data_IF_136374406117
#
_entry.id   IF_136374406117
#
_cell.length_a   1.000
_cell.length_b   1.000
_cell.length_c   1.000
_cell.angle_alpha   90.00
_cell.angle_beta   90.00
_cell.angle_gamma   90.00
#
_symmetry.space_group_name_H-M   'P 1'
#
loop_
_entity.id
_entity.type
_entity.pdbx_description
1 polymer ?
#
# COMPACT_ATOMS: atom_id res chain seq x y z
N UNK A 1 -3.92 -14.90 23.51
CA UNK A 1 -4.54 -13.89 22.63
C UNK A 1 -4.56 -14.76 21.34
N UNK A 2 -5.28 -14.30 20.63
CA UNK A 2 -5.41 -14.57 18.71
C UNK A 2 -4.38 -13.59 18.44
N UNK A 3 -3.15 -13.95 17.53
CA UNK A 3 -2.72 -12.73 17.49
C UNK A 3 -3.05 -12.30 16.19
N UNK A 4 -3.65 -13.24 14.58
CA UNK A 4 -4.12 -13.06 13.81
C UNK A 4 -5.60 -12.00 13.22
N UNK A 5 -5.18 -10.79 12.71
CA UNK A 5 -6.17 -10.32 12.42
C UNK A 5 -6.98 -10.50 11.75
N UNK A 6 -8.49 -9.74 12.39
CA UNK A 6 -9.89 -9.67 11.20
C UNK A 6 -8.99 -9.51 9.86
N UNK A 7 -10.14 -10.29 8.72
CA UNK A 7 -9.59 -9.89 7.09
C UNK A 7 -11.13 -9.97 7.16
N UNK A 8 -10.84 -8.01 6.17
CA UNK A 8 -12.21 -8.03 5.11
C UNK A 8 -11.85 -8.15 4.15
N UNK A 9 -12.48 -8.70 3.39
CA UNK A 9 -12.89 -8.66 1.88
C UNK A 9 -13.76 -7.24 1.15
N UNK A 10 -12.96 -6.61 0.30
CA UNK A 10 -14.00 -5.58 -0.09
C UNK A 10 -13.73 -5.69 -1.75
N UNK A 11 -15.18 -5.31 -2.48
CA UNK A 11 -16.19 -5.58 -3.66
C UNK A 11 -15.20 -3.69 -4.38
N UNK A 12 -14.95 -4.24 -5.21
CA UNK A 12 -14.36 -2.82 -5.45
C UNK A 12 -14.76 -3.29 -7.13
N UNK A 13 -15.23 -2.02 -7.78
CA UNK A 13 -15.43 -1.84 -9.66
C UNK A 13 -14.25 -2.18 -10.51
N UNK A 14 -13.19 -2.16 -10.24
CA UNK A 14 -11.74 -2.83 -10.57
C UNK A 14 -11.49 -3.94 -10.03
N UNK A 15 -11.61 -4.83 -9.21
CA UNK A 15 -11.53 -5.54 -8.66
C UNK A 15 -11.42 -6.57 -9.31
N UNK A 16 -10.64 -7.93 -9.14
CA UNK A 16 -11.04 -9.90 -9.84
C UNK A 16 -11.86 -10.64 -9.25
N UNK A 17 -12.49 -10.89 -10.43
CA UNK A 17 -13.19 -12.01 -9.89
C UNK A 17 -12.47 -13.56 -9.41
N UNK A 18 -11.36 -13.54 -10.05
CA UNK A 18 -10.64 -15.03 -9.34
C UNK A 18 -9.27 -14.10 -8.59
N UNK A 19 -9.43 -14.61 -7.51
CA UNK A 19 -8.08 -13.72 -6.48
C UNK A 19 -6.74 -14.90 -6.89
N UNK A 20 -5.88 -14.03 -6.47
CA UNK A 20 -4.40 -15.09 -6.59
C UNK A 20 -4.88 -15.93 -4.77
N UNK A 21 -4.53 -17.52 -4.63
CA UNK A 21 -4.01 -17.95 -3.82
C UNK A 21 -3.62 -17.38 -2.54
N UNK A 22 -3.79 -17.54 -1.33
CA UNK A 22 -5.25 -18.14 -0.81
C UNK A 22 -6.30 -17.23 -0.52
N UNK A 23 -6.11 -16.19 -1.33
CA UNK A 23 -7.95 -15.41 -1.44
C UNK A 23 -8.76 -15.78 -2.31
N UNK A 24 -9.91 -16.03 -1.87
CA UNK A 24 -11.30 -16.42 -2.53
C UNK A 24 -12.16 -14.95 -3.15
N UNK A 25 -12.64 -14.82 -4.69
CA UNK A 25 -13.69 -13.75 -4.64
C UNK A 25 -15.30 -14.44 -4.21
N UNK A 26 -15.98 -14.57 -3.41
CA UNK A 26 -17.05 -14.98 -4.09
C UNK A 26 -18.47 -15.01 -4.92
N UNK A 27 -18.61 -15.78 -5.31
CA UNK A 27 -19.06 -15.75 -7.14
C UNK A 27 -19.97 -14.88 -6.88
N UNK A 28 -19.78 -13.62 -8.10
CA UNK A 28 -20.49 -12.69 -8.71
C UNK A 28 -19.55 -12.14 -8.48
N UNK A 29 -19.21 -11.76 -6.80
CA UNK A 29 -18.66 -10.69 -6.34
C UNK A 29 -17.03 -9.95 -7.59
N UNK A 30 -16.25 -8.83 -7.56
CA UNK A 30 -15.51 -8.36 -7.92
C UNK A 30 -14.32 -7.80 -7.01
N UNK A 31 -13.61 -8.86 -5.97
CA UNK A 31 -12.85 -8.20 -4.91
C UNK A 31 -11.60 -7.70 -5.14
N UNK A 32 -11.58 -6.47 -4.70
CA UNK A 32 -10.52 -5.11 -5.23
C UNK A 32 -9.43 -5.04 -3.70
N UNK A 33 -10.04 -5.40 -2.66
CA UNK A 33 -8.78 -5.13 -1.69
C UNK A 33 -9.07 -5.89 -0.45
N UNK A 34 -8.24 -6.63 0.14
CA UNK A 34 -8.05 -7.40 1.20
C UNK A 34 -7.63 -6.58 2.45
N UNK A 35 -8.59 -6.33 3.59
CA UNK A 35 -7.78 -5.43 4.60
C UNK A 35 -7.84 -6.36 6.01
N UNK A 36 -6.71 -5.84 6.31
CA UNK A 36 -6.05 -6.28 8.08
C UNK A 36 -6.59 -5.41 8.85
N UNK A 37 -7.93 -5.67 9.41
CA UNK A 37 -8.54 -4.78 10.26
C UNK A 37 -7.21 -4.28 12.15
N UNK A 38 -7.14 -2.72 11.68
CA UNK A 38 -5.73 -2.38 12.60
C UNK A 38 -6.57 -2.67 13.80
N UNK A 39 -5.35 -3.12 14.34
CA UNK A 39 -5.08 -3.98 15.87
C UNK A 39 -5.31 -2.32 16.66
N UNK A 40 -5.92 -2.48 17.72
CA UNK A 40 -6.52 -1.65 18.80
C UNK A 40 -4.50 -0.88 19.17
N UNK A 41 -3.65 -1.69 19.42
CA UNK A 41 -2.02 -2.13 19.94
C UNK A 41 -1.14 -0.83 18.55
N UNK A 42 -1.70 -0.86 17.44
CA UNK A 42 -1.27 -0.22 16.17
C UNK A 42 -2.64 0.44 15.38
N UNK A 43 -2.98 1.35 15.67
CA UNK A 43 -4.60 1.83 15.40
C UNK A 43 -4.19 2.58 13.82
N UNK A 44 -2.75 3.16 13.90
CA UNK A 44 -2.32 4.05 12.71
C UNK A 44 -1.41 3.41 11.42
N UNK A 45 -1.50 2.18 11.53
CA UNK A 45 -1.76 1.47 10.21
C UNK A 45 -2.88 0.70 9.77
N UNK A 46 -2.56 0.80 8.36
CA UNK A 46 -3.13 -0.06 7.76
C UNK A 46 -2.64 -0.96 6.78
N UNK A 47 -2.87 -2.75 6.46
CA UNK A 47 -2.12 -2.86 5.09
C UNK A 47 -3.43 -4.04 4.87
N UNK A 48 -3.11 -4.00 3.50
CA UNK A 48 -4.02 -4.40 2.11
C UNK A 48 -3.26 -5.41 1.65
N UNK A 49 -4.00 -6.09 0.87
CA UNK A 49 -4.28 -6.56 -0.64
C UNK A 49 -4.55 -5.85 -1.76
N UNK A 50 -3.97 -5.74 -2.41
CA UNK A 50 -4.46 -4.86 -3.40
C UNK A 50 -4.98 -5.69 -5.02
N UNK A 51 -5.85 -5.97 -5.69
CA UNK A 51 -6.11 -7.01 -6.89
C UNK A 51 -6.42 -6.30 -8.08
N UNK A 52 -6.03 -5.63 -8.69
CA UNK A 52 -6.61 -4.72 -10.17
C UNK A 52 -6.57 -5.74 -11.45
N UNK A 53 -7.89 -5.58 -11.50
CA UNK A 53 -8.32 -6.57 -13.33
C UNK A 53 -8.29 -4.84 -13.98
N UNK A 54 -8.57 -3.74 -13.45
CA UNK A 54 -8.55 -2.57 -14.50
C UNK A 54 -8.11 -1.52 -13.59
N UNK A 55 -7.64 -0.26 -14.02
CA UNK A 55 -6.71 0.89 -13.90
C UNK A 55 -8.17 1.34 -12.37
N UNK A 56 -7.63 1.64 -11.23
CA UNK A 56 -7.82 2.40 -10.34
C UNK A 56 -8.40 4.02 -10.90
N UNK A 57 -9.15 4.50 -9.76
CA UNK A 57 -8.71 6.22 -9.98
C UNK A 57 -7.84 6.77 -9.93
N UNK A 58 -7.51 7.78 -10.83
CA UNK A 58 -6.39 8.84 -10.43
C UNK A 58 -6.58 9.40 -9.49
N UNK A 59 -5.74 9.66 -8.16
CA UNK A 59 -6.43 9.79 -7.08
C UNK A 59 -4.56 10.41 -6.17
N UNK A 60 -5.09 11.11 -4.95
CA UNK A 60 -4.09 12.20 -4.29
C UNK A 60 -4.50 11.73 -2.97
N UNK A 61 -3.83 12.49 -2.12
CA UNK A 61 -3.94 12.14 -0.65
C UNK A 61 -3.47 12.84 0.60
N UNK A 62 -3.87 13.71 1.15
CA UNK A 62 -3.40 15.25 2.12
C UNK A 62 -2.37 14.03 2.76
N UNK A 63 -1.37 15.02 3.32
CA UNK A 63 -0.91 14.97 5.07
C UNK A 63 -1.52 15.55 5.92
N UNK A 64 -0.59 14.58 6.66
CA UNK A 64 -1.23 14.60 8.25
C UNK A 64 -1.26 16.06 8.57
N UNK A 65 -0.33 17.03 8.13
CA UNK A 65 -0.71 18.46 8.30
C UNK A 65 -1.66 19.56 7.75
N UNK A 66 -1.88 18.72 6.43
CA UNK A 66 -3.15 18.89 6.04
C UNK A 66 -4.55 19.23 6.44
N UNK A 67 -4.36 17.61 6.89
CA UNK A 67 -5.88 16.93 7.34
C UNK A 67 -5.94 17.65 8.78
N UNK A 68 -4.81 18.13 9.55
CA UNK A 68 -4.85 18.90 10.48
C UNK A 68 -5.37 20.08 10.85
N UNK A 69 -4.79 20.99 9.58
CA UNK A 69 -5.16 22.32 9.46
C UNK A 69 -6.60 22.59 8.68
N UNK A 70 -7.20 21.09 7.91
CA UNK A 70 -8.77 21.03 7.66
C UNK A 70 -9.60 20.80 8.39
N UNK A 71 -9.17 20.15 10.15
CA UNK A 71 -9.75 19.70 11.13
C UNK A 71 -10.62 18.32 10.59
N UNK A 72 -9.77 17.39 9.22
CA UNK A 72 -10.08 16.24 9.16
C UNK A 72 -9.81 15.39 10.01
N UNK A 73 -8.61 15.57 10.92
CA UNK A 73 -8.13 14.90 11.99
C UNK A 73 -6.40 14.87 11.78
N UNK A 74 -6.03 13.78 12.48
CA UNK A 74 -4.39 14.22 12.53
C UNK A 74 -3.41 13.29 11.38
N UNK A 75 -4.22 12.01 10.79
CA UNK A 75 -3.92 11.46 10.01
C UNK A 75 -3.80 11.90 8.52
N UNK A 76 -2.99 12.68 7.57
CA UNK A 76 -2.98 12.26 6.18
C UNK A 76 -2.75 10.70 5.84
N UNK A 77 -2.51 10.25 4.37
CA UNK A 77 -2.26 9.16 3.93
C UNK A 77 -0.60 8.86 2.96
N UNK A 78 -0.12 8.78 3.49
CA UNK A 78 1.22 7.96 2.98
C UNK A 78 1.01 6.52 2.97
N UNK A 79 2.00 6.43 2.28
CA UNK A 79 1.72 4.85 1.10
C UNK A 79 2.78 4.19 0.76
N UNK A 80 2.76 2.79 0.80
CA UNK A 80 4.31 1.90 0.35
C UNK A 80 3.26 0.58 -0.23
N UNK A 81 3.84 0.17 -1.40
CA UNK A 81 3.68 -0.67 -2.49
C UNK A 81 4.72 -1.20 -3.02
N UNK A 82 4.25 -3.06 -2.36
CA UNK A 82 5.18 -3.83 -2.99
C UNK A 82 4.59 -4.89 -4.03
N UNK A 83 4.85 -5.07 -5.31
CA UNK A 83 4.22 -5.04 -5.99
C UNK A 83 4.75 -6.87 -5.87
N UNK A 84 3.67 -8.11 -6.03
CA UNK A 84 3.80 -9.20 -5.54
C UNK A 84 3.49 -9.91 -6.90
N UNK A 85 2.48 -8.97 -8.10
CA UNK A 85 2.69 -9.86 -9.06
C UNK A 85 2.17 -9.33 -10.09
N UNK A 86 2.23 -8.99 -11.53
CA UNK A 86 1.72 -8.15 -13.00
C UNK A 86 1.74 -9.06 -13.98
N UNK A 87 0.85 -8.27 -14.48
CA UNK A 87 0.47 -8.75 -15.98
C UNK A 87 1.24 -8.17 -16.59
N UNK A 88 1.17 -8.98 -18.26
CA UNK A 88 2.06 -8.56 -18.83
C UNK A 88 1.23 -7.22 -19.43
N UNK A 89 2.17 -5.76 -19.54
CA UNK A 89 2.09 -4.31 -19.48
C UNK A 89 1.30 -3.73 -18.36
N UNK A 90 1.45 -3.90 -17.23
CA UNK A 90 0.81 -3.60 -16.20
C UNK A 90 1.74 -2.60 -15.77
N UNK A 91 1.37 -1.30 -15.14
CA UNK A 91 1.90 0.00 -14.66
C UNK A 91 1.40 0.52 -13.89
N UNK A 92 2.15 1.20 -12.58
CA UNK A 92 1.98 2.32 -12.04
C UNK A 92 2.04 3.81 -12.39
N UNK A 93 1.15 4.35 -12.20
CA UNK A 93 1.00 5.78 -12.31
C UNK A 93 1.53 6.77 -11.55
N UNK A 94 2.37 7.28 -11.02
CA UNK A 94 2.77 8.04 -10.21
C UNK A 94 3.67 9.42 -10.20
N UNK A 95 2.58 10.00 -10.06
CA UNK A 95 3.64 11.59 -10.31
C UNK A 95 3.19 12.18 -11.59
N UNK A 96 4.05 13.44 -12.33
CA UNK A 96 3.78 13.47 -13.56
C UNK A 96 5.37 12.79 -14.16
N UNK A 97 5.04 12.99 -16.08
CA UNK A 97 6.49 13.21 -16.70
C UNK A 97 7.11 14.27 -16.71
N UNK A 98 6.53 15.37 -16.14
CA UNK A 98 6.73 16.65 -16.42
C UNK A 98 6.22 17.73 -15.22
N UNK A 99 6.54 18.85 -14.77
CA UNK A 99 5.58 19.59 -13.34
C UNK A 99 4.15 19.84 -14.52
N UNK A 100 3.40 20.09 -13.83
CA UNK A 100 2.13 20.39 -14.06
C UNK A 100 1.45 21.19 -12.81
N UNK A 101 0.88 22.63 -13.13
CA UNK A 101 -0.09 23.26 -12.52
C UNK A 101 -1.65 22.94 -12.11
N UNK A 102 -1.60 23.62 -10.93
CA UNK A 102 -3.26 22.97 -10.66
C UNK A 102 -4.08 23.38 -11.48
N UNK A 103 -4.00 24.37 -11.97
CA UNK A 103 -5.01 24.40 -13.59
C UNK A 103 -4.99 23.60 -14.63
N UNK A 104 -3.62 23.44 -14.67
CA UNK A 104 -3.83 22.12 -16.04
C UNK A 104 -4.18 20.58 -15.59
N UNK A 105 -3.81 20.24 -14.44
CA UNK A 105 -4.45 19.13 -13.31
C UNK A 105 -6.09 18.99 -13.77
N UNK A 106 -6.58 20.68 -13.38
CA UNK A 106 -8.14 20.14 -13.43
C UNK A 106 -8.34 20.23 -14.82
N UNK A 107 -8.08 20.88 -15.73
CA UNK A 107 -8.58 20.53 -17.49
C UNK A 107 -8.67 19.23 -17.64
N UNK A 108 -7.51 18.66 -17.10
CA UNK A 108 -7.02 17.17 -17.78
C UNK A 108 -7.62 16.32 -17.20
N UNK A 109 -8.00 16.25 -15.57
CA UNK A 109 -9.09 15.51 -14.87
C UNK A 109 -10.39 16.02 -15.10
N UNK A 110 -10.77 16.73 -15.65
CA UNK A 110 -12.36 16.93 -16.97
C UNK A 110 -12.31 16.12 -17.59
N UNK A 111 -11.37 16.01 -18.87
CA UNK A 111 -11.87 15.78 -19.98
C UNK A 111 -10.52 14.13 -19.89
N UNK A 112 -10.25 13.90 -19.03
CA UNK A 112 -9.86 12.51 -19.10
C UNK A 112 -8.29 12.61 -19.34
N UNK A 113 -7.47 13.74 -19.95
CA UNK A 113 -6.34 13.61 -20.42
C UNK A 113 -4.74 13.69 -18.95
N UNK A 114 -5.31 13.51 -18.15
CA UNK A 114 -4.70 13.70 -17.22
C UNK A 114 -4.04 12.38 -17.19
N UNK A 115 -4.53 11.00 -17.28
CA UNK A 115 -3.68 10.28 -17.72
C UNK A 115 -2.22 10.35 -18.59
N UNK A 116 -2.36 11.31 -19.78
CA UNK A 116 -1.13 11.36 -20.64
C UNK A 116 -0.38 12.07 -19.56
N UNK A 117 -0.58 13.15 -18.88
CA UNK A 117 0.29 13.71 -17.74
C UNK A 117 1.59 13.09 -17.11
N UNK A 118 0.38 11.96 -16.13
CA UNK A 118 1.00 11.47 -15.70
C UNK A 118 2.46 9.92 -15.80
N UNK A 119 3.30 10.10 -15.06
CA UNK A 119 4.39 9.11 -15.25
C UNK A 119 4.24 7.67 -15.07
N UNK A 120 3.76 6.75 -16.28
CA UNK A 120 3.54 5.39 -15.83
C UNK A 120 5.04 4.68 -15.96
N UNK A 121 4.62 3.84 -14.72
CA UNK A 121 6.13 3.22 -14.36
C UNK A 121 5.40 1.64 -14.72
N UNK A 122 6.44 0.86 -16.09
CA UNK A 122 6.12 -0.56 -15.88
C UNK A 122 6.48 -1.30 -14.70
N UNK A 123 5.79 -2.38 -14.28
CA UNK A 123 6.03 -2.96 -12.98
C UNK A 123 6.18 -4.55 -13.14
N UNK A 124 6.83 -5.30 -12.41
CA UNK A 124 7.20 -6.57 -12.07
C UNK A 124 6.52 -7.00 -10.99
N UNK A 125 6.78 -8.46 -10.60
CA UNK A 125 6.87 -8.43 -8.91
C UNK A 125 8.21 -8.28 -8.08
N UNK A 126 8.33 -7.94 -7.06
CA UNK A 126 9.62 -7.30 -6.56
C UNK A 126 9.46 -6.01 -6.85
N UNK A 127 9.16 -5.48 -7.25
CA UNK A 127 9.14 -3.78 -7.42
C UNK A 127 8.18 -3.48 -6.05
N UNK A 128 9.33 -2.06 -5.52
CA UNK A 128 8.88 -1.21 -4.78
C UNK A 128 8.56 -0.14 -4.20
N UNK A 129 7.29 0.70 -4.25
CA UNK A 129 7.00 1.94 -4.31
C UNK A 129 6.85 2.48 -2.99
N UNK A 130 7.57 4.11 -3.01
CA UNK A 130 7.34 4.81 -1.25
C UNK A 130 6.16 5.68 -2.19
N UNK A 131 5.00 6.07 -1.46
CA UNK A 131 4.02 7.33 -2.17
C UNK A 131 4.15 7.88 -1.29
N UNK A 132 4.56 9.07 -1.41
CA UNK A 132 4.37 10.33 -0.25
C UNK A 132 3.13 11.03 -0.52
N UNK A 133 2.20 11.76 0.70
CA UNK A 133 1.73 12.41 0.49
C UNK A 133 1.77 13.61 -0.48
N UNK A 134 0.76 13.66 -1.34
CA UNK A 134 0.66 14.82 -1.89
C UNK A 134 0.69 14.48 -3.61
N UNK A 135 1.29 13.10 -3.60
CA UNK A 135 1.99 12.60 -4.88
C UNK A 135 0.49 12.58 -5.59
N UNK A 136 0.16 12.47 -7.04
CA UNK A 136 -0.79 12.07 -7.75
C UNK A 136 -0.44 11.08 -8.37
N UNK A 137 -1.48 9.70 -7.86
CA UNK A 137 -0.92 8.54 -8.48
C UNK A 137 -2.44 7.03 -8.50
N UNK A 138 -1.86 6.33 -9.63
CA UNK A 138 -2.96 5.33 -9.95
C UNK A 138 -2.33 4.02 -10.03
N UNK A 139 -3.67 2.68 -9.22
CA UNK A 139 -2.79 1.47 -9.74
C UNK A 139 -3.48 1.05 -11.59
N UNK A 140 -2.42 0.63 -11.93
CA UNK A 140 -2.86 0.09 -13.25
C UNK A 140 -3.06 -1.16 -13.76
N UNK A 141 -4.55 -1.72 -14.64
CA UNK A 141 -5.05 -3.19 -14.70
C UNK A 141 -3.64 -4.14 -14.25
N UNK A 142 -4.22 -5.17 -14.57
CA UNK A 142 -2.89 -6.39 -14.23
C UNK A 142 -2.11 -6.46 -12.77
N UNK A 143 -2.12 -4.93 -11.82
CA UNK A 143 -0.91 -5.33 -10.93
C UNK A 143 -2.02 -6.34 -9.68
N UNK A 144 -0.99 -6.80 -8.54
CA UNK A 144 -1.37 -7.23 -7.56
C UNK A 144 0.04 -7.04 -6.96
N UNK A 145 -0.76 -6.24 -5.29
CA UNK A 145 0.37 -5.22 -4.47
C UNK A 145 -0.10 -5.91 -3.04
N UNK A 146 0.65 -5.65 -2.27
CA UNK A 146 0.64 -5.02 -0.79
C UNK A 146 1.11 -3.82 -0.94
N UNK A 147 -0.38 -3.02 0.12
CA UNK A 147 -0.09 -1.42 0.46
C UNK A 147 0.34 -1.69 2.51
N UNK A 148 1.10 -0.51 2.62
CA UNK A 148 1.05 -0.66 3.51
C UNK A 148 1.02 0.76 3.74
N UNK A 149 -0.07 1.57 4.46
CA UNK A 149 -0.60 2.61 4.68
C UNK A 149 -0.76 3.42 6.09
N UNK A 150 -0.44 4.38 6.36
CA UNK A 150 -1.02 5.24 7.14
C UNK A 150 -2.42 5.07 7.53
N UNK A 151 -3.28 4.19 8.69
CA UNK A 151 -4.96 4.02 8.91
C UNK A 151 -5.90 5.47 8.70
N UNK A 152 -5.54 6.25 7.30
CA UNK A 152 -6.66 7.20 7.09
C UNK A 152 -7.59 6.57 5.81
N UNK A 153 -8.90 7.08 5.37
CA UNK A 153 -9.26 7.00 4.11
C UNK A 153 -9.72 7.87 3.40
N UNK A 154 -9.21 9.58 3.76
CA UNK A 154 -9.38 10.15 2.72
C UNK A 154 -8.41 10.12 1.50
N UNK A 155 -9.10 9.93 0.42
CA UNK A 155 -9.05 9.89 -0.58
C UNK A 155 -9.54 10.82 -1.34
N UNK A 156 -8.81 11.68 -2.19
CA UNK A 156 -9.55 13.01 -3.54
C UNK A 156 -9.21 12.29 -4.65
N UNK A 157 -10.33 11.83 -5.37
CA UNK A 157 -10.10 11.47 -6.72
C UNK A 157 -10.44 12.38 -7.66
N UNK A 158 -9.29 12.73 -8.46
CA UNK A 158 -8.87 13.17 -9.93
C UNK A 158 -9.76 12.78 -10.96
N UNK A 159 -9.66 11.57 -11.10
CA UNK A 159 -10.26 11.11 -12.42
C UNK A 159 -10.85 9.73 -11.78
N UNK A 160 -11.61 9.15 -12.91
CA UNK A 160 -12.44 7.90 -12.89
C UNK A 160 -12.66 7.23 -14.08
N UNK A 161 -12.13 6.99 -15.43
CA UNK A 161 -12.66 7.19 -16.45
C UNK A 161 -14.08 6.80 -16.83
N UNK A 162 -14.68 7.91 -16.06
CA UNK A 162 -16.43 8.05 -16.68
C UNK A 162 -17.24 7.12 -15.72
N UNK A 163 -16.52 6.50 -14.85
CA UNK A 163 -17.65 5.72 -13.98
C UNK A 163 -18.32 6.69 -12.75
N UNK A 164 -19.32 6.33 -12.23
CA UNK A 164 -20.36 7.23 -11.80
C UNK A 164 -20.44 7.33 -9.95
N UNK A 165 -18.81 7.65 -9.94
CA UNK A 165 -17.86 8.03 -8.63
C UNK A 165 -17.64 9.26 -8.32
N UNK A 166 -18.22 9.82 -7.10
CA UNK A 166 -17.62 11.16 -7.32
C UNK A 166 -16.13 11.19 -7.03
N UNK A 167 -15.97 12.64 -8.01
CA UNK A 167 -14.46 13.21 -8.26
C UNK A 167 -14.61 14.52 -7.03
N UNK A 168 -13.38 14.73 -6.53
CA UNK A 168 -13.19 15.84 -5.44
C UNK A 168 -11.97 16.60 -6.25
N UNK A 169 -12.27 17.75 -6.72
CA UNK A 169 -11.43 18.45 -7.63
C UNK A 169 -10.61 19.35 -6.67
N UNK A 170 -11.47 19.97 -6.41
CA UNK A 170 -11.23 21.17 -5.48
C UNK A 170 -10.38 20.91 -4.45
N UNK A 171 -10.74 19.42 -3.40
CA UNK A 171 -9.59 19.31 -2.19
C UNK A 171 -9.05 18.79 -2.87
N UNK A 172 -8.68 17.57 -3.68
CA UNK A 172 -7.52 17.48 -4.50
C UNK A 172 -6.42 17.78 -5.19
N UNK A 173 -6.90 18.97 -5.93
CA UNK A 173 -5.60 19.67 -6.37
C UNK A 173 -5.10 20.99 -5.67
N UNK A 174 -6.14 21.06 -4.29
CA UNK A 174 -5.47 21.95 -3.49
C UNK A 174 -4.56 21.36 -3.00
N UNK A 175 -4.14 19.87 -2.50
CA UNK A 175 -3.63 19.38 -1.77
C UNK A 175 -1.92 18.80 -2.94
N UNK A 176 -2.73 18.86 -4.25
CA UNK A 176 -1.70 17.62 -5.27
C UNK A 176 -0.49 18.24 -5.35
N UNK A 177 0.45 18.09 -5.35
CA UNK A 177 2.00 18.84 -5.80
C UNK A 177 1.52 17.69 -7.74
N UNK A 178 2.31 18.95 -8.36
CA UNK A 178 2.28 18.76 -10.08
C UNK A 178 4.05 18.16 -10.19
N UNK A 179 3.80 17.62 -9.47
CA UNK A 179 5.71 17.03 -9.54
C UNK A 179 6.20 15.95 -9.84
N UNK A 180 7.27 15.95 -10.97
CA UNK A 180 7.63 14.95 -11.18
C UNK A 180 8.25 13.93 -10.08
N UNK A 181 8.19 12.38 -9.92
CA UNK A 181 8.17 11.88 -8.96
C UNK A 181 9.54 10.95 -9.04
N UNK A 182 10.08 11.33 -7.29
CA UNK A 182 11.78 11.47 -7.59
C UNK A 182 11.88 10.13 -7.49
N UNK A 183 12.93 9.30 -8.04
CA UNK A 183 13.70 8.50 -8.53
C UNK A 183 13.92 7.00 -7.29
N UNK A 184 14.38 8.05 -6.13
CA UNK A 184 14.66 7.67 -5.06
C UNK A 184 13.67 6.95 -4.35
N UNK A 185 12.46 6.87 -4.59
CA UNK A 185 11.30 6.57 -4.12
C UNK A 185 10.93 5.48 -4.55
N UNK A 186 11.12 4.80 -5.25
CA UNK A 186 11.25 3.53 -6.11
C UNK A 186 12.54 2.56 -6.43
N UNK A 187 12.27 1.41 -6.27
CA UNK A 187 13.28 0.29 -6.52
C UNK A 187 13.22 -1.29 -7.02
N UNK A 188 13.63 -1.79 -7.41
CA UNK A 188 13.34 -3.43 -7.63
C UNK A 188 13.87 -3.99 -6.57
N UNK A 189 12.77 -5.05 -5.65
CA UNK A 189 13.87 -5.45 -4.58
C UNK A 189 13.93 -7.14 -4.65
N UNK A 190 15.56 -7.69 -4.39
CA UNK A 190 15.69 -8.96 -4.42
C UNK A 190 14.64 -9.96 -4.31
N UNK A 191 14.43 -10.71 -4.94
CA UNK A 191 13.87 -12.11 -4.23
C UNK A 191 13.74 -12.71 -3.05
N UNK A 192 15.10 -12.58 -2.09
CA UNK A 192 15.67 -13.07 -0.77
C UNK A 192 16.24 -12.09 -0.75
N UNK A 193 16.72 -12.52 0.91
CA UNK A 193 17.37 -11.78 2.47
C UNK A 193 16.50 -11.01 2.74
N UNK A 194 17.56 -9.94 3.90
CA UNK A 194 17.01 -9.15 4.97
C UNK A 194 16.93 -7.91 4.09
N UNK A 195 15.97 -7.06 4.27
CA UNK A 195 16.10 -5.62 3.32
C UNK A 195 14.70 -4.66 4.31
N UNK A 196 15.86 -3.41 4.04
CA UNK A 196 14.55 -2.51 4.64
C UNK A 196 13.96 -1.24 3.51
N UNK A 197 12.29 -1.73 3.82
CA UNK A 197 11.76 -1.09 2.48
C UNK A 197 11.63 0.73 2.65
N UNK A 198 11.30 0.59 3.91
CA UNK A 198 10.93 2.22 4.68
C UNK A 198 11.59 2.28 6.02
N UNK A 199 11.77 3.30 6.04
CA UNK A 199 12.91 3.62 6.97
C UNK A 199 12.14 4.98 8.09
N UNK A 200 11.33 5.07 7.80
CA UNK A 200 10.21 6.64 7.66
C UNK A 200 10.17 7.43 6.88
N UNK A 201 9.43 8.69 6.84
CA UNK A 201 9.07 9.04 7.69
C UNK A 201 7.93 8.41 9.04
N UNK A 202 6.99 7.81 9.03
CA UNK A 202 5.98 7.79 9.54
C UNK A 202 5.70 6.21 9.83
N UNK A 203 6.16 5.45 8.96
CA UNK A 203 6.39 3.80 9.75
C UNK A 203 8.03 3.55 9.14
N UNK A 204 8.18 2.03 9.45
CA UNK A 204 9.18 1.63 8.94
C UNK A 204 8.62 -0.34 8.17
N UNK A 205 9.25 -0.55 7.38
CA UNK A 205 8.42 -1.89 6.47
C UNK A 205 9.68 -2.78 6.22
N UNK A 206 10.19 -3.99 6.47
CA UNK A 206 11.29 -4.56 6.36
C UNK A 206 10.47 -6.04 5.76
N UNK A 207 11.40 -6.47 5.03
CA UNK A 207 10.97 -7.97 4.57
C UNK A 207 12.80 -8.51 5.24
N UNK A 208 11.84 -9.71 5.68
CA UNK A 208 12.68 -11.29 6.86
C UNK A 208 12.92 -12.44 5.70
N UNK A 209 13.98 -12.79 5.87
CA UNK A 209 14.19 -14.01 4.88
C UNK A 209 14.66 -14.94 6.44
N UNK A 210 14.03 -15.70 6.78
CA UNK A 210 14.27 -16.17 8.23
C UNK A 210 14.84 -15.57 9.16
N UNK A 211 14.94 -16.00 10.19
CA UNK A 211 15.05 -15.51 11.13
C UNK A 211 15.67 -13.67 11.20
N UNK A 212 14.92 -12.32 12.49
CA UNK A 212 15.49 -11.48 11.75
C UNK A 212 16.91 -11.21 12.28
N UNK A 213 17.60 -10.50 11.75
CA UNK A 213 19.05 -10.07 12.51
C UNK A 213 18.65 -9.79 13.28
N UNK A 214 19.99 -9.40 14.36
CA UNK A 214 20.20 -8.29 15.64
C UNK A 214 19.79 -7.32 15.38
N UNK A 215 20.31 -6.33 14.37
CA UNK A 215 20.17 -5.23 14.10
C UNK A 215 18.53 -4.86 14.05
N UNK A 216 18.14 -5.53 13.21
CA UNK A 216 16.63 -5.50 12.79
C UNK A 216 15.73 -5.96 14.53
N UNK A 217 16.71 -6.50 15.08
CA UNK A 217 15.35 -6.99 16.23
C UNK A 217 15.87 -5.75 17.29
N UNK A 218 16.82 -5.29 17.11
CA UNK A 218 17.36 -3.95 17.81
C UNK A 218 16.17 -2.70 17.54
N UNK A 219 16.17 -2.82 16.08
CA UNK A 219 15.07 -1.26 15.51
C UNK A 219 13.57 -1.64 15.76
N UNK A 220 13.05 -2.79 16.44
CA UNK A 220 11.99 -3.45 16.57
C UNK A 220 11.67 -3.32 18.00
N UNK A 221 12.74 -3.38 18.84
CA UNK A 221 12.62 -4.13 20.20
C UNK A 221 11.75 -2.77 21.36
N UNK A 222 10.85 -3.56 21.75
CA UNK A 222 10.21 -2.62 23.19
C UNK A 222 8.75 -2.16 22.01
N UNK A 223 8.91 -2.27 20.73
CA UNK A 223 8.02 -1.90 20.07
C UNK A 223 6.79 -2.91 19.31
N UNK A 224 5.36 -2.92 18.95
CA UNK A 224 4.08 -3.83 19.15
C UNK A 224 4.63 -3.74 17.29
N UNK A 225 4.34 -4.55 16.61
CA UNK A 225 4.64 -4.73 14.75
C UNK A 225 3.39 -5.42 14.57
N UNK A 226 3.31 -5.32 13.23
CA UNK A 226 2.50 -6.64 12.09
C UNK A 226 3.20 -7.45 11.28
N UNK A 227 3.10 -8.69 11.09
CA UNK A 227 3.78 -9.30 10.40
C UNK A 227 2.72 -10.11 9.47
N UNK A 228 3.37 -10.43 8.32
CA UNK A 228 2.82 -10.91 7.42
C UNK A 228 3.81 -11.76 5.88
N UNK A 229 3.11 -12.53 6.50
CA UNK A 229 3.47 -13.72 5.67
C UNK A 229 3.49 -13.62 4.07
N UNK A 230 4.53 -13.99 3.44
CA UNK A 230 4.86 -14.31 2.41
C UNK A 230 5.38 -15.70 1.54
N UNK A 231 5.79 -16.27 2.50
CA UNK A 231 5.77 -17.87 2.54
C UNK A 231 5.22 -18.43 3.77
N UNK A 232 4.88 -19.98 3.49
CA UNK A 232 4.82 -20.64 4.86
C UNK A 232 6.11 -20.88 6.06
N UNK A 233 6.02 -20.99 6.88
CA UNK A 233 6.99 -21.24 7.95
C UNK A 233 7.19 -19.52 9.16
N UNK A 234 6.08 -18.94 9.26
CA UNK A 234 5.86 -17.70 10.22
C UNK A 234 4.99 -18.23 11.19
N UNK A 235 5.45 -17.37 12.50
CA UNK A 235 4.33 -18.00 14.00
C UNK A 235 4.78 -16.68 14.78
N UNK A 236 3.69 -15.98 15.58
CA UNK A 236 3.98 -14.97 16.58
C UNK A 236 3.03 -15.75 17.62
N UNK A 237 3.69 -15.45 18.81
CA UNK A 237 3.72 -15.96 19.99
C UNK A 237 3.52 -17.62 20.21
N UNK A 238 4.32 -18.24 19.44
CA UNK A 238 4.14 -19.24 18.73
C UNK A 238 2.77 -20.05 18.20
N UNK A 239 1.98 -18.96 17.85
CA UNK A 239 1.10 -19.39 16.65
C UNK A 239 1.38 -19.03 15.43
N UNK A 240 1.02 -20.44 14.88
CA UNK A 240 1.42 -19.96 13.55
C UNK A 240 0.15 -18.77 12.65
N UNK A 241 1.20 -18.03 11.52
CA UNK A 241 0.37 -17.42 10.45
C UNK A 241 0.42 -17.80 9.39
N UNK A 242 -0.41 -18.15 8.56
CA UNK A 242 -1.01 -18.52 6.95
C UNK A 242 -0.23 -17.37 5.81
N UNK A 243 0.05 -17.58 4.63
CA UNK A 243 0.29 -16.72 3.73
C UNK A 243 -1.09 -16.11 4.18
N UNK A 244 -1.05 -14.88 3.13
CA UNK A 244 -3.05 -14.07 3.40
C UNK A 244 -3.15 -13.60 4.58
N UNK A 245 -3.12 -14.33 5.94
CA UNK A 245 -3.11 -13.65 6.67
C UNK A 245 -1.95 -12.77 7.46
N UNK A 246 -2.32 -11.52 8.72
CA UNK A 246 -1.41 -10.58 9.02
C UNK A 246 -1.83 -10.79 10.83
N UNK A 247 -0.69 -11.36 11.18
CA UNK A 247 -1.02 -10.96 12.85
C UNK A 247 -0.65 -9.82 13.42
N UNK A 248 -0.54 -9.59 14.85
CA UNK A 248 0.01 -8.55 15.86
C UNK A 248 1.11 -9.22 16.31
N UNK A 249 2.42 -8.84 17.16
CA UNK A 249 2.97 -8.98 17.76
C UNK A 249 2.92 -8.24 18.35
N UNK A 250 3.87 -8.33 20.04
CA UNK A 250 3.94 -7.33 21.04
C UNK A 250 5.08 -6.34 20.98
N UNK A 251 6.17 -7.22 20.57
CA UNK A 251 7.27 -7.25 20.28
C UNK A 251 8.37 -8.29 19.18
N UNK A 252 9.07 -7.87 18.88
CA UNK A 252 9.94 -8.79 17.74
C UNK A 252 10.24 -10.13 18.21
N UNK A 253 10.66 -10.53 19.39
CA UNK A 253 10.81 -11.49 20.14
C UNK A 253 9.72 -12.59 20.18
N UNK A 254 8.42 -11.71 20.07
CA UNK A 254 7.36 -13.30 19.72
C UNK A 254 7.27 -13.25 18.14
N UNK A 255 8.08 -13.34 17.22
CA UNK A 255 8.28 -13.39 15.60
C UNK A 255 9.21 -14.37 15.53
N UNK A 256 8.74 -15.40 14.98
CA UNK A 256 9.75 -16.66 14.44
C UNK A 256 9.65 -16.78 13.09
N UNK A 257 10.32 -17.01 12.28
CA UNK A 257 10.43 -16.86 10.83
C UNK A 257 11.39 -18.36 10.63
N UNK A 258 11.17 -19.39 10.12
CA UNK A 258 11.80 -20.53 9.85
C UNK A 258 12.64 -19.94 9.23
N UNK A 259 14.09 -20.60 8.65
CA UNK A 259 15.15 -20.47 8.11
C UNK A 259 14.51 -20.62 6.12
N UNK A 260 14.68 -19.55 5.37
CA UNK A 260 14.16 -19.65 4.07
C UNK A 260 12.82 -19.24 4.00
N UNK A 261 12.13 -19.24 4.82
CA UNK A 261 10.35 -18.13 4.97
C UNK A 261 10.88 -16.54 4.89
N UNK A 262 10.04 -16.45 3.99
CA UNK A 262 9.64 -14.90 3.93
C UNK A 262 8.41 -14.12 4.21
N UNK A 263 8.88 -13.13 5.17
CA UNK A 263 7.70 -12.25 5.85
C UNK A 263 8.33 -10.63 5.45
N UNK A 264 7.19 -9.59 5.78
CA UNK A 264 7.34 -8.61 5.81
C UNK A 264 6.70 -8.47 7.50
N UNK A 265 7.39 -7.43 7.81
CA UNK A 265 7.24 -6.74 9.42
C UNK A 265 7.40 -4.89 9.46
N UNK A 266 6.18 -4.45 10.09
CA UNK A 266 5.68 -3.03 10.49
C UNK A 266 5.50 -2.69 11.64
N UNK A 267 5.53 -1.36 11.32
CA UNK A 267 5.35 -0.66 12.54
C UNK A 267 5.40 1.01 12.47
N UNK A 268 4.84 1.48 13.09
CA UNK A 268 4.55 3.06 13.18
C UNK A 268 6.32 3.37 13.98
N UNK A 269 6.35 4.86 12.95
CA UNK A 269 7.83 5.10 14.08
C UNK A 269 7.27 6.60 15.19
#
# INVERSE_FOLDING_TARGET
MNPILPTRSVAKPWGRDVLPPPFEAPAGERIGEIWFEPPELLPGLLVKYIFASEALSVQVHPSDAQTEAMGLGHQGKEECWLVIAAEPGAVLGIGFREEVSGEQMRAAALDGSIEELMAWHPVKAGDFFYIPANTVHAIGAGVSLIEVQQNSDITYRLYDYGRPRELHLDAGIAVAKGEVYAPKWHRPVEVRGEDTLVSGPLFRLDRIDGPPSEALRLDYAGHPLLVIPREIGVSVGGIDVAVGECAIARDIDEVAVQGGALALITRPL
#
